data_IF_470491917449
#
_entry.id   IF_470491917449
#
_cell.length_a   1.000
_cell.length_b   1.000
_cell.length_c   1.000
_cell.angle_alpha   90.00
_cell.angle_beta   90.00
_cell.angle_gamma   90.00
#
_symmetry.space_group_name_H-M   'P 1'
#
loop_
_entity.id
_entity.type
_entity.pdbx_description
1 polymer ?
#
# COMPACT_ATOMS: atom_id res chain seq x y z
N UNK A 1 9.96 13.57 -6.14
CA UNK A 1 8.26 13.46 -6.32
C UNK A 1 8.05 12.73 -7.82
N UNK A 2 8.84 12.77 -8.60
CA UNK A 2 9.34 11.83 -9.87
C UNK A 2 9.37 10.25 -9.12
N UNK A 3 9.88 10.03 -8.64
CA UNK A 3 9.52 8.53 -7.33
C UNK A 3 8.23 7.95 -7.13
N UNK A 4 7.46 9.11 -6.50
CA UNK A 4 6.71 8.80 -6.08
C UNK A 4 5.33 8.33 -7.05
N UNK A 5 5.41 8.87 -8.51
CA UNK A 5 4.81 8.33 -9.33
C UNK A 5 5.03 6.95 -9.85
N UNK A 6 6.05 6.32 -9.50
CA UNK A 6 7.03 4.91 -9.60
C UNK A 6 6.19 3.83 -8.82
N UNK A 7 6.09 4.51 -7.90
CA UNK A 7 6.37 4.00 -6.26
C UNK A 7 4.76 3.20 -6.35
N UNK A 8 3.87 3.96 -6.72
CA UNK A 8 2.31 3.84 -6.61
C UNK A 8 2.23 3.08 -7.88
N UNK A 9 2.92 3.58 -9.10
CA UNK A 9 2.84 2.57 -10.19
C UNK A 9 3.05 1.23 -10.38
N UNK A 10 4.32 0.83 -9.31
CA UNK A 10 4.68 0.03 -9.24
C UNK A 10 3.77 -1.41 -8.46
N UNK A 11 3.68 -0.84 -7.21
CA UNK A 11 2.69 -1.41 -6.12
C UNK A 11 0.59 -1.61 -6.59
N UNK A 12 0.11 -0.59 -8.17
CA UNK A 12 -0.85 -1.28 -8.95
C UNK A 12 -0.91 -2.13 -9.29
N UNK A 13 0.58 -2.25 -9.87
CA UNK A 13 0.96 -3.39 -11.08
C UNK A 13 1.13 -4.98 -10.57
N UNK A 14 1.09 -5.38 -9.66
CA UNK A 14 0.92 -6.28 -8.53
C UNK A 14 -0.27 -6.79 -8.46
N UNK A 15 -1.15 -6.06 -8.80
CA UNK A 15 -2.45 -6.57 -9.04
C UNK A 15 -3.04 -6.26 -10.31
N UNK A 16 -2.87 -5.22 -11.45
CA UNK A 16 -3.58 -5.51 -12.65
C UNK A 16 -2.39 -6.66 -13.09
N UNK A 17 -1.64 -7.29 -13.01
CA UNK A 17 -0.98 -8.29 -13.43
C UNK A 17 -2.15 -9.72 -13.74
N UNK A 18 -3.37 -9.82 -14.69
CA UNK A 18 -3.96 -10.53 -14.90
C UNK A 18 -3.99 -10.43 -16.60
N UNK A 19 -3.37 -10.40 -17.64
CA UNK A 19 -3.18 -10.62 -19.02
C UNK A 19 -2.27 -11.93 -18.57
N UNK A 20 -2.67 -12.71 -19.73
CA UNK A 20 -2.14 -14.35 -19.46
C UNK A 20 -0.57 -14.45 -19.98
N UNK A 21 0.33 -13.20 -19.46
CA UNK A 21 1.44 -13.49 -19.46
C UNK A 21 2.14 -14.42 -18.58
N UNK A 22 3.39 -15.40 -18.83
CA UNK A 22 3.87 -16.32 -18.69
C UNK A 22 3.91 -16.09 -16.87
N UNK A 23 3.98 -16.93 -16.34
CA UNK A 23 4.42 -17.28 -14.84
C UNK A 23 5.78 -17.69 -14.82
N UNK A 24 6.60 -17.06 -14.57
CA UNK A 24 8.64 -16.91 -14.41
C UNK A 24 8.27 -17.40 -13.18
N UNK A 25 8.60 -18.87 -13.13
CA UNK A 25 8.72 -19.70 -11.67
C UNK A 25 10.05 -19.64 -11.66
N UNK A 26 11.47 -19.30 -11.74
CA UNK A 26 12.93 -19.35 -11.96
C UNK A 26 13.46 -17.92 -12.13
N UNK A 27 14.60 -17.70 -11.32
CA UNK A 27 15.50 -16.89 -11.36
C UNK A 27 16.35 -16.84 -12.80
N UNK A 28 16.29 -18.29 -13.53
CA UNK A 28 16.95 -18.54 -14.77
C UNK A 28 15.54 -17.87 -16.02
N UNK A 29 14.59 -17.87 -15.54
CA UNK A 29 13.63 -17.81 -16.68
C UNK A 29 13.73 -16.14 -17.07
N UNK A 30 14.11 -15.24 -16.02
CA UNK A 30 14.36 -13.90 -17.11
C UNK A 30 15.27 -13.23 -18.42
N UNK A 31 14.31 -13.93 -19.42
CA UNK A 31 14.55 -13.60 -20.58
C UNK A 31 14.82 -11.77 -21.06
N UNK A 32 16.27 -11.89 -21.10
CA UNK A 32 16.84 -10.74 -21.77
C UNK A 32 15.71 -9.71 -23.02
N UNK A 33 14.16 -10.52 -23.48
CA UNK A 33 13.59 -10.14 -24.79
C UNK A 33 13.09 -8.79 -23.45
N UNK A 34 12.09 -7.78 -24.44
CA UNK A 34 11.41 -6.69 -24.24
C UNK A 34 10.14 -6.82 -23.67
N UNK A 35 10.07 -6.89 -22.53
CA UNK A 35 8.65 -7.24 -22.05
C UNK A 35 7.99 -6.38 -22.81
N UNK A 36 6.71 -7.08 -23.36
CA UNK A 36 5.42 -5.73 -23.74
C UNK A 36 4.55 -5.61 -22.49
N UNK A 37 4.54 -4.49 -22.06
CA UNK A 37 3.36 -4.34 -21.11
C UNK A 37 2.30 -4.36 -21.48
N UNK A 38 1.39 -4.93 -21.02
CA UNK A 38 -0.42 -4.67 -21.50
C UNK A 38 -0.59 -2.79 -21.81
N UNK A 39 -1.29 -2.25 -22.51
CA UNK A 39 -2.04 -1.19 -22.60
C UNK A 39 -2.95 -0.85 -21.43
N UNK A 40 -3.52 -1.67 -20.73
CA UNK A 40 -4.06 -1.56 -19.91
C UNK A 40 -3.31 -1.44 -18.48
N UNK A 41 -2.04 -2.35 -18.19
CA UNK A 41 -1.20 -1.81 -17.17
C UNK A 41 -0.44 -0.51 -17.24
N UNK A 42 -0.48 0.43 -18.53
CA UNK A 42 0.21 1.63 -18.99
C UNK A 42 -0.90 2.64 -18.49
N UNK A 43 -2.21 2.63 -19.18
CA UNK A 43 -3.18 3.57 -18.48
C UNK A 43 -3.65 2.91 -16.99
N UNK A 44 -3.57 2.09 -16.82
CA UNK A 44 -4.02 2.57 -14.92
C UNK A 44 -2.86 2.90 -14.49
N UNK A 45 -0.96 2.88 -14.69
CA UNK A 45 -0.06 3.81 -14.10
C UNK A 45 -0.51 4.95 -14.34
N UNK A 46 -0.66 5.51 -15.43
CA UNK A 46 -1.05 6.75 -16.03
C UNK A 46 -2.05 7.79 -14.91
N UNK A 47 -3.08 6.97 -14.55
CA UNK A 47 -4.34 7.19 -13.40
C UNK A 47 -3.70 7.76 -12.28
N UNK A 48 -2.64 7.16 -11.61
CA UNK A 48 -1.51 7.60 -10.49
C UNK A 48 -1.83 8.81 -10.67
N UNK A 49 -2.20 9.99 -9.21
CA UNK A 49 -2.22 10.92 -9.32
C UNK A 49 -1.28 11.55 -7.66
N UNK A 50 0.01 12.73 -8.26
CA UNK A 50 1.07 13.00 -7.44
C UNK A 50 0.15 13.66 -6.37
N UNK A 51 -0.75 14.58 -6.73
CA UNK A 51 -1.09 15.85 -5.53
C UNK A 51 -2.52 15.03 -4.39
N UNK A 52 -2.82 13.64 -5.02
CA UNK A 52 -3.50 12.91 -4.25
C UNK A 52 -2.85 12.36 -3.27
N UNK A 53 -1.67 11.83 -3.12
CA UNK A 53 -0.59 11.45 -2.37
C UNK A 53 0.18 12.36 -1.37
N UNK A 54 0.35 13.53 -2.25
CA UNK A 54 0.69 14.62 -1.39
C UNK A 54 -0.23 14.90 -0.46
N UNK A 55 -1.38 15.15 -0.63
CA UNK A 55 -2.96 15.62 0.18
C UNK A 55 -2.75 14.46 1.16
N UNK A 56 -2.51 13.65 0.86
CA UNK A 56 -2.83 12.68 1.81
C UNK A 56 -2.03 12.51 3.15
N UNK A 57 -0.52 12.75 2.26
CA UNK A 57 0.85 13.05 3.35
C UNK A 57 0.56 14.43 3.97
N UNK A 58 -0.17 15.14 3.87
CA UNK A 58 -0.06 16.72 4.23
C UNK A 58 -0.75 16.38 5.45
N UNK A 59 -2.23 15.52 5.29
CA UNK A 59 -2.77 15.43 6.17
C UNK A 59 -2.14 14.79 7.46
N UNK A 60 -1.82 13.21 7.13
CA UNK A 60 -1.00 12.67 8.10
C UNK A 60 0.19 13.16 8.77
N UNK A 61 0.98 14.61 8.08
CA UNK A 61 2.09 14.67 8.71
C UNK A 61 1.68 16.18 9.56
N UNK A 62 0.41 16.65 9.51
CA UNK A 62 -0.06 17.50 10.55
C UNK A 62 0.18 19.19 9.62
N UNK A 63 0.84 18.95 8.04
CA UNK A 63 0.93 20.36 7.71
C UNK A 63 -0.48 20.88 7.14
N UNK A 64 -1.64 20.05 6.88
CA UNK A 64 -2.82 20.34 6.79
C UNK A 64 -3.83 19.81 7.84
N UNK A 65 -4.95 20.59 8.26
CA UNK A 65 -5.96 19.64 8.82
C UNK A 65 -7.50 19.20 8.25
N UNK A 66 -7.85 18.34 8.73
CA UNK A 66 -9.17 17.50 8.10
C UNK A 66 -10.06 17.75 9.16
N UNK A 67 -11.58 17.26 8.37
CA UNK A 67 -12.48 17.53 9.01
C UNK A 67 -13.10 16.40 9.61
N UNK A 68 -13.11 16.42 10.74
CA UNK A 68 -13.86 14.89 10.83
C UNK A 68 -15.03 15.45 11.65
N UNK A 69 -16.06 15.00 11.44
CA UNK A 69 -17.55 15.01 12.42
C UNK A 69 -18.08 16.55 12.85
N UNK A 70 -17.52 17.42 11.82
CA UNK A 70 -17.53 18.94 11.77
C UNK A 70 -16.64 19.51 13.02
N UNK A 71 -15.56 18.95 13.46
CA UNK A 71 -14.32 19.52 13.93
C UNK A 71 -13.48 19.26 12.97
N UNK A 72 -12.61 20.88 13.14
CA UNK A 72 -10.72 21.15 12.24
C UNK A 72 -10.01 20.11 13.07
N UNK A 73 -9.32 18.99 12.76
CA UNK A 73 -8.24 17.82 13.18
C UNK A 73 -7.14 18.27 13.11
N UNK A 74 -6.31 18.62 13.31
CA UNK A 74 -4.37 18.79 12.82
C UNK A 74 -4.44 17.33 13.78
N UNK A 75 -3.37 16.02 13.14
CA UNK A 75 -2.86 15.25 13.18
C UNK A 75 -0.93 15.33 13.84
N UNK A 76 -0.91 15.69 14.91
CA UNK A 76 0.47 16.04 14.60
C UNK A 76 1.52 14.83 14.99
N UNK A 77 1.09 13.58 15.85
CA UNK A 77 1.23 12.29 16.04
C UNK A 77 0.79 11.27 15.72
N UNK A 78 1.29 10.12 15.25
CA UNK A 78 0.44 9.00 15.21
C UNK A 78 0.79 8.13 16.37
N UNK A 79 1.02 8.31 17.28
CA UNK A 79 2.07 7.40 17.82
C UNK A 79 0.77 6.46 19.11
N UNK A 80 0.70 5.34 18.47
CA UNK A 80 -0.36 4.20 19.19
C UNK A 80 -1.03 4.81 20.03
N UNK A 81 -0.34 5.17 21.50
CA UNK A 81 -0.94 5.91 22.54
C UNK A 81 -1.82 7.30 22.30
N UNK A 82 -1.62 8.12 21.77
CA UNK A 82 -2.22 9.10 21.58
C UNK A 82 -3.05 9.47 20.28
N UNK A 83 -4.09 10.75 20.70
CA UNK A 83 -5.42 10.80 20.02
C UNK A 83 -5.03 11.07 18.52
N UNK A 84 -3.75 11.35 17.98
CA UNK A 84 -3.41 11.90 16.64
C UNK A 84 -3.35 10.34 15.83
N UNK A 85 -2.97 9.26 16.64
CA UNK A 85 -3.46 8.14 16.16
C UNK A 85 -4.91 7.77 15.38
N UNK A 86 -5.84 7.75 16.40
CA UNK A 86 -7.13 7.83 16.40
C UNK A 86 -7.68 8.46 15.12
N UNK A 87 -7.23 9.72 14.87
CA UNK A 87 -7.58 10.73 14.18
C UNK A 87 -6.85 10.81 12.65
N UNK A 88 -6.06 10.18 12.56
CA UNK A 88 -5.80 8.83 11.29
C UNK A 88 -6.62 7.93 10.57
N UNK A 89 -6.82 7.08 11.75
CA UNK A 89 -7.31 6.39 11.30
C UNK A 89 -9.09 6.52 10.91
N UNK A 90 -9.70 7.40 11.53
CA UNK A 90 -10.86 7.92 11.10
C UNK A 90 -10.74 9.04 9.79
N UNK A 91 -9.36 10.06 9.60
CA UNK A 91 -9.69 10.18 8.20
C UNK A 91 -9.10 9.13 6.92
N UNK A 92 -8.33 7.80 7.53
CA UNK A 92 -7.98 6.95 6.41
C UNK A 92 -9.78 6.35 6.32
N UNK A 93 -10.73 6.19 7.12
CA UNK A 93 -11.64 5.28 7.13
C UNK A 93 -12.38 6.29 6.06
N UNK A 94 -12.39 7.84 6.22
CA UNK A 94 -13.46 8.58 5.88
C UNK A 94 -12.79 8.79 4.28
N UNK A 95 -11.52 8.44 3.89
CA UNK A 95 -11.14 8.36 1.95
C UNK A 95 -11.49 7.03 1.59
N UNK A 96 -11.05 6.11 2.31
CA UNK A 96 -11.97 4.61 1.54
C UNK A 96 -13.03 4.81 1.51
N UNK A 97 -14.47 5.44 2.70
CA UNK A 97 -15.64 5.48 2.53
C UNK A 97 -16.30 6.45 1.14
N UNK A 98 -15.38 7.73 1.06
CA UNK A 98 -15.47 8.44 -0.46
C UNK A 98 -15.28 7.70 -1.43
N UNK A 99 -14.50 6.40 -1.59
CA UNK A 99 -14.06 5.74 -2.67
C UNK A 99 -15.38 4.72 -2.78
N UNK A 100 -16.30 4.70 -1.92
CA UNK A 100 -17.45 3.48 -2.09
C UNK A 100 -16.70 2.19 -1.40
N UNK A 101 -16.07 2.17 -0.57
CA UNK A 101 -15.78 1.11 0.16
C UNK A 101 -16.78 0.86 1.13
N UNK A 102 -16.54 0.18 1.54
CA UNK A 102 -17.29 -0.86 2.94
C UNK A 102 -16.25 -1.04 3.50
N UNK A 103 -15.73 -0.34 4.72
CA UNK A 103 -14.62 -0.16 5.41
C UNK A 103 -14.80 -0.77 6.70
N UNK A 104 -13.63 -1.59 6.71
CA UNK A 104 -13.37 -2.34 8.34
C UNK A 104 -12.50 -1.59 9.33
N UNK A 105 -13.44 -1.33 10.19
CA UNK A 105 -12.73 -1.01 11.39
C UNK A 105 -12.12 -2.38 12.47
N UNK A 106 -11.09 -2.88 12.20
CA UNK A 106 -10.57 -4.05 13.30
C UNK A 106 -9.81 -3.91 14.29
N UNK A 107 -10.65 -3.44 15.63
CA UNK A 107 -10.20 -3.21 16.75
C UNK A 107 -9.61 -4.70 17.49
N UNK A 108 -7.99 -4.40 18.02
CA UNK A 108 -7.25 -5.77 18.55
C UNK A 108 -6.78 -5.87 19.71
N UNK A 109 -6.88 -4.33 20.34
CA UNK A 109 -6.86 -4.75 21.67
C UNK A 109 -7.74 -3.40 22.02
N UNK A 110 -7.54 -2.41 23.39
CA UNK A 110 -8.07 -0.89 24.16
C UNK A 110 -7.86 -0.05 23.19
N UNK A 111 -6.78 -0.13 22.52
CA UNK A 111 -6.25 1.11 21.25
C UNK A 111 -5.66 0.85 20.24
N UNK A 112 -5.19 -0.23 19.90
CA UNK A 112 -4.74 -0.28 18.38
C UNK A 112 -6.35 -0.74 17.10
N UNK A 113 -6.21 -0.17 16.57
CA UNK A 113 -7.36 -0.33 15.55
C UNK A 113 -6.81 -0.50 13.83
N UNK A 114 -6.53 -1.71 13.39
CA UNK A 114 -6.38 -1.63 11.68
C UNK A 114 -7.65 -1.01 11.42
N UNK A 115 -7.42 -0.50 9.99
CA UNK A 115 -8.40 0.10 9.12
C UNK A 115 -8.06 -0.66 7.78
N UNK A 116 -9.34 -1.08 6.85
CA UNK A 116 -9.05 -1.62 5.72
C UNK A 116 -10.61 -1.86 4.90
N UNK A 117 -10.09 -1.86 3.75
CA UNK A 117 -11.14 -1.99 2.83
C UNK A 117 -10.77 -3.43 1.93
N UNK A 118 -12.05 -3.48 1.01
CA UNK A 118 -12.05 -4.81 0.27
C UNK A 118 -12.48 -4.34 -0.73
N UNK A 119 -11.81 -4.59 -2.52
CA UNK A 119 -12.45 -4.78 -3.54
C UNK A 119 -12.52 -6.11 -4.35
N UNK A 120 -13.76 -6.24 -4.28
CA UNK A 120 -14.10 -8.10 -4.78
C UNK A 120 -13.54 -7.96 -6.19
N UNK A 121 -12.86 -9.51 -6.44
CA UNK A 121 -12.31 -9.68 -7.99
C UNK A 121 -13.80 -10.49 -8.70
N UNK A 122 -14.03 -10.16 -9.69
CA UNK A 122 -14.68 -10.46 -10.67
C UNK A 122 -14.72 -11.98 -11.36
N UNK A 123 -12.96 -12.73 -10.96
CA UNK A 123 -13.30 -13.85 -11.46
C UNK A 123 -12.93 -14.81 -10.11
N UNK A 124 -12.53 -14.48 -9.30
CA UNK A 124 -11.68 -15.21 -8.23
C UNK A 124 -11.97 -14.12 -6.80
N UNK A 125 -13.13 -14.22 -6.22
CA UNK A 125 -13.64 -13.13 -5.35
C UNK A 125 -13.01 -13.65 -4.06
N UNK A 126 -13.10 -14.74 -4.04
CA UNK A 126 -12.29 -15.50 -2.31
C UNK A 126 -11.13 -15.79 -2.29
N UNK A 127 -10.34 -15.43 -3.56
CA UNK A 127 -8.51 -15.45 -3.60
C UNK A 127 -8.19 -13.60 -3.63
N UNK A 128 -7.29 -13.53 -2.52
CA UNK A 128 -7.08 -11.82 -2.16
C UNK A 128 -5.39 -11.53 -2.72
N UNK A 129 -5.37 -10.80 -2.63
CA UNK A 129 -4.02 -10.07 -2.87
C UNK A 129 -4.41 -9.00 -1.75
N UNK A 130 -2.78 -8.14 -1.03
CA UNK A 130 -2.77 -7.50 0.19
C UNK A 130 -1.61 -6.67 -0.53
N UNK A 131 -2.50 -5.34 -0.83
CA UNK A 131 -1.63 -3.81 -0.77
C UNK A 131 -1.88 -3.08 0.66
N UNK A 132 -0.25 -3.46 1.72
CA UNK A 132 -0.65 -2.63 3.22
C UNK A 132 0.54 -1.71 3.45
N UNK A 133 0.66 -0.79 4.68
CA UNK A 133 1.69 0.02 4.94
C UNK A 133 0.72 0.11 6.40
N UNK A 134 1.68 0.56 7.75
CA UNK A 134 1.11 0.85 9.16
C UNK A 134 1.02 2.42 8.70
N UNK A 135 0.47 3.11 9.52
CA UNK A 135 -0.57 4.23 9.95
C UNK A 135 0.19 4.91 10.86
N UNK A 136 0.54 4.08 12.14
CA UNK A 136 1.16 4.39 12.97
C UNK A 136 2.44 5.22 12.55
N UNK A 137 3.37 6.06 13.76
CA UNK A 137 4.47 7.04 14.02
C UNK A 137 5.10 6.59 15.16
N UNK A 138 6.63 6.66 15.36
CA UNK A 138 7.45 6.87 16.13
C UNK A 138 8.31 8.46 15.77
N UNK A 139 8.59 9.25 16.87
CA UNK A 139 9.29 8.48 18.36
C UNK A 139 7.46 9.06 19.06
N UNK A 140 7.02 8.41 20.15
CA UNK A 140 6.57 8.42 21.47
C UNK A 140 6.86 10.19 21.99
N UNK A 141 6.05 10.91 20.93
CA UNK A 141 5.95 12.41 21.26
C UNK A 141 4.97 13.44 20.55
N UNK A 142 4.50 14.12 21.14
CA UNK A 142 3.18 15.10 20.77
C UNK A 142 3.46 15.84 19.49
N UNK A 143 4.95 15.56 19.11
CA UNK A 143 5.43 15.63 17.29
C UNK A 143 6.20 15.04 17.22
N UNK A 144 5.31 13.83 16.33
CA UNK A 144 5.86 13.17 15.40
C UNK A 144 5.28 12.46 14.21
N UNK A 145 6.02 13.54 12.68
CA UNK A 145 5.01 13.64 11.54
C UNK A 145 5.46 11.89 10.72
N UNK A 146 5.98 11.38 11.29
CA UNK A 146 6.40 10.20 10.54
C UNK A 146 5.86 9.95 8.73
N UNK A 147 6.32 11.44 8.17
CA UNK A 147 6.14 11.36 6.89
C UNK A 147 6.81 9.81 5.58
N UNK A 148 8.27 9.88 5.77
CA UNK A 148 8.66 8.85 5.06
C UNK A 148 8.17 7.95 5.94
N UNK A 149 8.18 7.17 7.13
CA UNK A 149 8.01 6.15 8.19
C UNK A 149 6.82 6.51 8.54
N UNK A 150 5.27 5.75 8.57
CA UNK A 150 5.01 5.50 7.28
C UNK A 150 3.98 6.10 6.70
N UNK A 151 4.19 7.14 6.53
CA UNK A 151 2.90 8.67 6.49
C UNK A 151 2.60 8.34 4.56
N UNK A 152 4.26 7.84 3.83
CA UNK A 152 4.28 7.92 2.77
C UNK A 152 3.89 6.58 2.23
N UNK A 153 4.27 5.24 2.16
CA UNK A 153 3.55 4.17 2.26
C UNK A 153 1.80 4.37 2.15
N UNK A 154 1.36 4.31 3.67
CA UNK A 154 -0.21 4.43 3.44
C UNK A 154 -0.63 5.70 2.58
N UNK A 155 -0.20 6.59 2.24
CA UNK A 155 -0.35 7.61 1.08
C UNK A 155 -0.73 6.56 -0.27
N UNK A 156 0.22 6.01 -0.23
CA UNK A 156 0.12 4.58 -1.65
C UNK A 156 -1.02 3.95 -1.44
N UNK A 157 -0.88 3.38 -0.06
CA UNK A 157 -2.08 2.23 -0.21
C UNK A 157 -3.44 3.18 -0.20
N UNK A 158 -3.74 4.47 0.04
CA UNK A 158 -4.75 5.04 -0.05
C UNK A 158 -5.21 5.24 -1.14
N UNK A 159 -4.16 5.95 -2.05
CA UNK A 159 -3.67 6.24 -3.77
C UNK A 159 -4.76 4.97 -4.96
N UNK A 160 -3.68 3.90 -4.65
CA UNK A 160 -4.34 2.59 -4.77
C UNK A 160 -5.77 2.39 -4.82
N UNK A 161 -6.25 2.25 -3.43
CA UNK A 161 -7.77 2.12 -3.79
C UNK A 161 -8.18 3.24 -4.21
N UNK A 162 -7.69 4.74 -4.35
CA UNK A 162 -8.66 5.14 -5.00
C UNK A 162 -8.55 5.17 -6.42
N UNK A 163 -8.13 3.81 -6.50
CA UNK A 163 -7.39 3.89 -8.81
C UNK A 163 -8.41 2.58 -8.60
N UNK A 164 -8.18 1.41 -7.79
CA UNK A 164 -9.06 0.45 -8.21
C UNK A 164 -10.92 0.61 -7.54
N UNK A 165 -11.00 1.76 -7.39
CA UNK A 165 -12.74 1.73 -6.98
C UNK A 165 -12.91 1.97 -8.30
N UNK A 166 -12.59 2.13 -9.45
CA UNK A 166 -13.33 2.70 -10.61
C UNK A 166 -12.53 0.91 -11.94
N UNK A 167 -12.09 0.29 -10.96
CA UNK A 167 -11.14 -1.12 -11.74
C UNK A 167 -12.23 -2.26 -11.12
N UNK A 168 -11.95 -3.42 -12.19
CA UNK A 168 -12.46 -4.74 -12.26
C UNK A 168 -11.63 -6.20 -11.75
N UNK A 169 -10.84 -5.80 -10.72
CA UNK A 169 -9.92 -6.80 -10.45
C UNK A 169 -10.44 -8.37 -10.70
N UNK A 170 -9.20 -9.02 -11.50
CA UNK A 170 -9.56 -10.69 -11.25
C UNK A 170 -9.60 -11.03 -9.85
N UNK A 171 -9.08 -10.55 -8.93
CA UNK A 171 -8.73 -11.06 -7.80
C UNK A 171 -9.37 -9.80 -6.60
N UNK A 172 -9.49 -10.95 -5.91
CA UNK A 172 -10.13 -9.54 -4.50
C UNK A 172 -8.85 -8.96 -4.19
N UNK A 173 -8.94 -7.73 -3.70
CA UNK A 173 -7.77 -7.01 -3.26
C UNK A 173 -8.22 -6.19 -1.75
N UNK A 174 -7.48 -6.65 -0.47
CA UNK A 174 -7.23 -6.01 0.61
C UNK A 174 -6.31 -4.60 0.54
N UNK A 175 -6.80 -3.10 1.05
CA UNK A 175 -6.21 -2.14 1.16
C UNK A 175 -6.20 -1.87 2.60
N UNK A 176 -5.27 -2.10 2.92
CA UNK A 176 -4.97 -2.59 4.48
C UNK A 176 -3.44 -1.10 4.87
N UNK A 177 -4.41 -0.90 6.33
CA UNK A 177 -3.54 0.28 7.17
C UNK A 177 -3.18 -0.31 8.45
N UNK A 178 -2.30 -0.57 8.92
CA UNK A 178 -2.01 -1.41 9.80
C UNK A 178 -1.75 -0.46 10.97
N UNK A 179 -2.30 -0.53 12.19
CA UNK A 179 -1.73 -0.20 13.41
C UNK A 179 -0.66 -0.71 14.57
N UNK A 180 -0.02 -0.05 14.90
CA UNK A 180 0.92 -0.74 16.06
C UNK A 180 2.37 -1.18 15.42
N UNK A 181 2.55 -1.10 13.93
CA UNK A 181 4.04 -1.77 13.40
C UNK A 181 5.08 -1.34 14.86
N UNK A 182 5.36 0.13 15.00
CA UNK A 182 6.02 0.37 15.48
C UNK A 182 6.34 -0.29 16.96
N UNK A 183 5.31 -0.74 18.01
CA UNK A 183 5.25 -1.73 18.72
C UNK A 183 5.29 -2.93 18.83
N UNK A 184 6.05 -3.48 17.39
CA UNK A 184 6.25 -4.98 17.29
C UNK A 184 5.41 -5.61 16.24
N UNK A 185 4.19 -4.54 15.71
CA UNK A 185 3.69 -5.40 14.24
C UNK A 185 2.47 -6.08 14.79
N UNK A 186 1.87 -5.42 15.85
CA UNK A 186 0.71 -6.20 16.32
C UNK A 186 -0.54 -5.69 15.58
N UNK A 187 -1.10 -4.48 14.93
CA UNK A 187 -1.75 -4.84 14.36
C UNK A 187 -1.82 -5.79 13.05
N UNK A 188 -0.86 -6.14 12.00
CA UNK A 188 -0.42 -7.29 10.84
C UNK A 188 -0.60 -8.40 11.39
N UNK A 189 -0.05 -8.32 12.87
CA UNK A 189 -0.01 -9.93 13.28
C UNK A 189 -1.59 -10.72 13.85
N UNK A 190 -1.91 -9.54 14.22
CA UNK A 190 -3.30 -9.77 14.64
C UNK A 190 -4.24 -10.13 13.36
N UNK A 191 -3.80 -9.31 12.17
CA UNK A 191 -4.68 -9.74 11.00
C UNK A 191 -4.63 -10.88 10.55
N UNK A 192 -3.34 -11.32 10.58
CA UNK A 192 -2.54 -12.61 10.04
C UNK A 192 -3.01 -13.64 10.54
N UNK A 193 -3.26 -13.94 11.99
CA UNK A 193 -3.84 -14.75 12.29
C UNK A 193 -5.14 -15.08 12.23
N UNK A 194 -6.23 -14.21 12.74
CA UNK A 194 -7.63 -14.29 11.99
C UNK A 194 -7.54 -14.45 10.40
N UNK A 195 -6.72 -14.35 9.63
CA UNK A 195 -6.99 -14.81 8.28
C UNK A 195 -6.33 -15.95 8.41
N UNK A 196 -5.51 -16.97 9.16
CA UNK A 196 -4.92 -17.70 9.01
C UNK A 196 -6.01 -19.00 9.62
N UNK A 197 -7.10 -18.46 10.74
CA UNK A 197 -7.85 -19.20 11.40
C UNK A 197 -9.12 -19.26 10.77
N UNK A 198 -9.51 -18.39 9.26
CA UNK A 198 -10.54 -18.52 8.67
C UNK A 198 -10.33 -19.26 7.47
N UNK A 199 -8.60 -20.03 7.15
CA UNK A 199 -8.28 -20.07 5.98
C UNK A 199 -8.20 -19.54 4.43
N UNK A 200 -7.74 -17.86 4.82
CA UNK A 200 -8.45 -17.45 3.66
C UNK A 200 -7.12 -17.10 2.88
N UNK A 201 -7.44 -17.36 1.50
CA UNK A 201 -7.03 -17.68 0.46
C UNK A 201 -5.59 -16.48 0.37
N UNK A 202 -4.67 -15.98 1.10
CA UNK A 202 -4.16 -15.18 0.66
C UNK A 202 -2.69 -15.14 -0.57
N UNK A 203 -3.06 -14.65 -1.96
CA UNK A 203 -2.05 -15.29 -3.01
C UNK A 203 -0.49 -14.67 -2.86
N UNK A 204 -0.85 -13.12 -2.37
CA UNK A 204 0.66 -11.80 -2.44
C UNK A 204 0.21 -11.24 -1.50
N UNK A 205 1.39 -10.34 -1.02
CA UNK A 205 1.01 -9.09 0.04
C UNK A 205 1.88 -8.27 -0.45
N UNK A 206 2.23 -7.19 -0.52
CA UNK A 206 2.91 -5.91 -1.03
C UNK A 206 3.06 -5.18 0.52
N UNK A 207 4.05 -4.94 1.40
CA UNK A 207 4.05 -4.00 2.16
C UNK A 207 5.03 -2.82 1.92
N UNK A 208 3.93 -1.84 2.00
CA UNK A 208 4.66 -0.42 1.44
C UNK A 208 5.19 0.61 2.51
N UNK A 209 6.74 0.60 2.84
CA UNK A 209 7.25 1.24 4.02
C UNK A 209 8.55 1.96 3.69
N UNK A 210 8.20 2.70 4.02
CA UNK A 210 9.18 4.17 3.77
C UNK A 210 9.77 4.74 1.98
N UNK A 211 8.40 4.77 1.24
CA UNK A 211 8.85 5.41 -0.20
C UNK A 211 9.08 6.87 -0.84
N UNK A 212 9.11 7.39 0.32
CA UNK A 212 9.10 9.00 -0.04
C UNK A 212 10.39 9.57 0.00
N UNK A 213 11.49 9.31 0.89
CA UNK A 213 12.96 9.14 0.73
C UNK A 213 13.74 8.75 0.02
N UNK A 214 14.86 9.13 -0.73
CA UNK A 214 16.40 8.64 -1.52
C UNK A 214 17.20 9.69 -0.74
N UNK A 215 17.66 9.18 0.42
CA UNK A 215 19.05 9.55 1.05
C UNK A 215 20.32 9.72 0.28
N UNK A 216 20.95 9.17 -0.75
CA UNK A 216 21.61 9.15 -1.12
C UNK A 216 21.17 9.09 -2.64
N UNK A 217 20.62 9.36 -3.10
CA UNK A 217 20.44 10.37 -4.60
C UNK A 217 20.63 9.17 -6.28
N UNK A 218 20.72 7.73 -5.71
CA UNK A 218 20.89 6.60 -6.21
C UNK A 218 19.56 6.22 -7.13
N UNK A 219 18.46 6.70 -7.00
CA UNK A 219 17.43 5.87 -7.67
C UNK A 219 16.67 4.86 -7.57
N UNK A 220 17.60 4.48 -6.67
CA UNK A 220 16.92 2.80 -6.03
C UNK A 220 15.94 2.46 -5.68
N UNK A 221 14.76 1.33 -5.90
CA UNK A 221 14.02 1.12 -5.17
C UNK A 221 14.43 0.00 -4.95
N UNK A 222 14.12 -0.62 -3.29
CA UNK A 222 14.87 -1.25 -2.46
C UNK A 222 13.03 -2.60 -2.37
N UNK A 223 13.77 -3.62 -2.78
CA UNK A 223 12.16 -4.65 -2.95
C UNK A 223 12.92 -5.84 -1.89
N UNK A 224 12.26 -5.96 -0.75
CA UNK A 224 12.63 -6.98 0.27
C UNK A 224 11.32 -8.19 -0.49
N UNK A 225 12.77 -9.44 -0.26
CA UNK A 225 12.14 -10.63 -0.42
C UNK A 225 12.50 -11.48 0.36
N UNK A 226 11.35 -11.66 1.32
CA UNK A 226 11.96 -12.14 2.66
C UNK A 226 11.97 -13.97 2.24
N UNK A 227 11.24 -14.60 1.71
CA UNK A 227 11.09 -15.41 0.97
C UNK A 227 11.71 -16.39 -0.46
N UNK A 228 12.92 -16.00 -0.57
CA UNK A 228 12.84 -16.51 -2.01
C UNK A 228 12.38 -17.22 -2.81
N UNK A 229 11.57 -18.79 -2.43
CA UNK A 229 11.16 -19.82 -2.89
C UNK A 229 9.71 -19.48 -3.03
N UNK A 230 9.01 -18.24 -2.62
CA UNK A 230 7.62 -17.93 -2.56
C UNK A 230 7.31 -16.71 -2.89
N UNK A 231 8.64 -15.37 -2.65
CA UNK A 231 8.39 -13.91 -3.07
C UNK A 231 8.55 -13.81 -4.78
N UNK A 232 9.57 -14.74 -5.23
CA UNK A 232 9.95 -14.27 -6.51
C UNK A 232 9.15 -13.85 -7.29
N UNK A 233 8.02 -14.63 -7.65
CA UNK A 233 7.63 -13.93 -9.02
C UNK A 233 6.89 -12.87 -8.87
N UNK A 234 6.79 -12.42 -7.30
CA UNK A 234 6.33 -11.16 -7.28
C UNK A 234 7.64 -10.10 -7.55
N UNK A 235 8.32 -10.33 -7.41
CA UNK A 235 9.66 -9.44 -7.35
C UNK A 235 9.86 -9.22 -8.61
N UNK A 236 10.08 -10.56 -9.70
CA UNK A 236 10.36 -10.30 -11.24
C UNK A 236 9.27 -9.73 -12.10
N UNK A 237 8.02 -9.91 -11.18
CA UNK A 237 7.07 -8.96 -11.84
C UNK A 237 7.56 -7.64 -11.98
N UNK A 238 7.54 -7.43 -10.76
CA UNK A 238 7.94 -5.98 -10.43
C UNK A 238 8.96 -5.34 -11.24
N UNK A 239 10.45 -6.69 -11.47
CA UNK A 239 11.28 -5.94 -12.21
C UNK A 239 10.84 -6.01 -13.83
N UNK A 240 10.31 -7.12 -14.65
CA UNK A 240 9.39 -6.45 -15.54
C UNK A 240 9.15 -5.43 -16.12
N UNK A 241 8.35 -5.13 -14.96
CA UNK A 241 7.36 -4.31 -15.27
C UNK A 241 7.93 -2.56 -15.57
N UNK A 242 8.90 -2.27 -14.29
CA UNK A 242 10.17 -1.08 -14.23
C UNK A 242 10.78 -0.90 -15.61
N UNK A 243 11.32 -2.46 -16.37
CA UNK A 243 11.90 -2.50 -17.39
C UNK A 243 11.27 -1.89 -18.94
N UNK A 244 9.88 -2.42 -18.45
CA UNK A 244 9.31 -2.41 -20.27
C UNK A 244 8.12 -1.20 -19.93
N UNK A 245 8.10 -0.32 -18.77
CA UNK A 245 7.77 1.12 -18.55
C UNK A 245 8.90 1.93 -18.62
N UNK A 246 10.10 1.61 -18.59
CA UNK A 246 11.10 2.74 -18.35
C UNK A 246 10.74 3.53 -17.79
N UNK A 247 10.53 2.80 -16.15
CA UNK A 247 10.24 3.89 -15.23
C UNK A 247 12.01 4.45 -14.30
N UNK A 248 12.29 3.13 -15.30
CA UNK A 248 13.98 4.26 -14.11
C UNK A 248 14.18 4.28 -12.72
N UNK A 249 13.78 3.16 -12.03
CA UNK A 249 14.31 2.74 -10.62
C UNK A 249 14.99 1.47 -11.25
N UNK A 250 16.30 1.45 -10.39
CA UNK A 250 16.86 -0.35 -9.86
C UNK A 250 16.56 -0.69 -9.40
N UNK A 251 15.72 -1.82 -9.40
CA UNK A 251 15.76 -2.81 -7.96
C UNK A 251 16.50 -3.68 -7.82
N UNK A 252 16.88 -3.55 -6.39
CA UNK A 252 18.17 -4.70 -5.68
C UNK A 252 17.80 -6.28 -5.22
#
# INVERSE_FOLDING_TARGET
MKHFRLLAALLIILIAGCSEDRVVDNKEDIDDNPVVISEHIRQVVETVNIDSLKFTLEILTGIKPFINNSDTVLITSRFSDYAGNDHAADYLEYRLNNYGYDVVNQNFNAKGRNVYAIRSGNVYPDEYYIICAHYDSLPESVIAPGADDNGSGTAAVIEAARIFSNLNPKYSIIFALWDEEEQGLIGSKYFAEQTKNINMKIKGVINIDMIGWDSNNDHYLRLSVPNPDIDYPVAIKAKEINTGMSLGLQIL
#
